data_IF_930707816577
#
_entry.id   IF_930707816577
#
_cell.length_a   1.000
_cell.length_b   1.000
_cell.length_c   1.000
_cell.angle_alpha   90.00
_cell.angle_beta   90.00
_cell.angle_gamma   90.00
#
_symmetry.space_group_name_H-M   'P 1'
#
loop_
_entity.id
_entity.type
_entity.pdbx_description
1 polymer ?
#
# COMPACT_ATOMS: atom_id res chain seq x y z
N UNK A 1 -17.54 -5.70 -23.15
CA UNK A 1 -16.50 -5.19 -22.91
C UNK A 1 -16.28 -4.65 -24.24
N UNK A 2 -16.05 -3.19 -24.33
CA UNK A 2 -15.79 -2.50 -25.23
C UNK A 2 -14.58 -2.32 -25.36
N UNK A 3 -13.92 -2.59 -26.42
CA UNK A 3 -12.23 -2.35 -26.77
C UNK A 3 -12.33 -0.85 -27.24
N UNK A 4 -11.48 0.50 -26.59
CA UNK A 4 -11.36 1.52 -27.70
C UNK A 4 -10.29 1.20 -28.05
N UNK A 5 -10.09 1.64 -29.49
CA UNK A 5 -8.86 1.77 -30.96
C UNK A 5 -7.53 1.87 -29.85
N UNK A 6 -7.26 2.21 -28.74
CA UNK A 6 -6.36 2.62 -28.26
C UNK A 6 -5.93 1.52 -27.20
N UNK A 7 -6.65 0.46 -27.03
CA UNK A 7 -6.43 -0.41 -25.93
C UNK A 7 -6.87 -0.04 -24.16
N UNK A 8 -7.45 1.13 -24.01
CA UNK A 8 -7.91 1.02 -22.87
C UNK A 8 -9.41 0.08 -22.78
N UNK A 9 -9.61 -0.36 -21.91
CA UNK A 9 -11.16 -1.01 -21.29
C UNK A 9 -11.46 -0.20 -20.45
N UNK A 10 -12.29 0.53 -20.99
CA UNK A 10 -13.89 1.84 -19.92
C UNK A 10 -14.77 0.60 -19.67
N UNK A 11 -14.69 0.84 -18.21
CA UNK A 11 -15.57 -0.31 -17.45
C UNK A 11 -16.74 0.71 -16.54
N UNK A 12 -18.06 0.69 -17.09
CA UNK A 12 -18.80 1.34 -16.57
C UNK A 12 -19.65 0.56 -15.24
N UNK A 13 -19.10 -0.57 -14.75
CA UNK A 13 -19.51 -1.21 -13.67
C UNK A 13 -18.53 -2.21 -14.29
N UNK A 14 -17.84 -3.17 -13.85
CA UNK A 14 -16.47 -4.04 -14.25
C UNK A 14 -17.41 -5.41 -12.99
N UNK A 15 -17.61 -6.38 -13.63
CA UNK A 15 -17.63 -7.98 -13.00
C UNK A 15 -16.80 -8.55 -13.52
N UNK A 16 -15.37 -9.10 -12.68
CA UNK A 16 -14.75 -9.98 -13.49
C UNK A 16 -15.68 -10.91 -12.91
N UNK A 17 -15.78 -12.26 -14.09
CA UNK A 17 -16.17 -13.46 -13.84
C UNK A 17 -15.11 -14.64 -14.08
N UNK A 18 -14.64 -15.50 -12.61
CA UNK A 18 -14.37 -16.66 -13.30
C UNK A 18 -14.89 -17.66 -13.44
N UNK A 19 -15.11 -17.98 -14.70
CA UNK A 19 -15.99 -18.86 -15.39
C UNK A 19 -16.69 -18.58 -16.97
N UNK A 20 -16.81 -19.48 -17.58
CA UNK A 20 -17.20 -19.32 -19.08
C UNK A 20 -18.59 -18.33 -19.45
N UNK A 21 -18.95 -17.47 -20.25
CA UNK A 21 -19.96 -16.79 -20.68
C UNK A 21 -21.35 -17.95 -20.43
N UNK A 22 -22.09 -17.40 -19.86
CA UNK A 22 -23.75 -18.33 -20.32
C UNK A 22 -24.25 -18.07 -21.64
N UNK A 23 -23.85 -17.61 -22.44
CA UNK A 23 -23.94 -16.89 -23.77
C UNK A 23 -23.70 -18.29 -25.23
N UNK A 24 -23.08 -19.32 -24.93
CA UNK A 24 -23.29 -19.76 -26.07
C UNK A 24 -24.49 -21.12 -26.19
N UNK A 25 -25.40 -20.46 -26.95
CA UNK A 25 -26.51 -21.91 -27.64
C UNK A 25 -25.86 -22.22 -28.40
N UNK A 26 -25.89 -23.87 -28.34
CA UNK A 26 -25.39 -24.52 -29.53
C UNK A 26 -24.27 -25.29 -29.10
N UNK A 27 -24.45 -26.46 -28.62
CA UNK A 27 -23.74 -27.82 -28.95
C UNK A 27 -22.72 -28.90 -28.22
N UNK A 28 -22.95 -29.36 -27.45
CA UNK A 28 -22.28 -30.66 -27.52
C UNK A 28 -21.33 -31.00 -26.72
N UNK A 29 -21.07 -31.74 -25.50
CA UNK A 29 -20.27 -32.82 -25.18
C UNK A 29 -19.45 -32.58 -24.13
N UNK A 30 -19.83 -32.93 -23.04
CA UNK A 30 -18.69 -33.55 -21.96
C UNK A 30 -17.59 -32.84 -20.89
N UNK A 31 -18.45 -31.79 -19.98
CA UNK A 31 -17.81 -31.21 -18.98
C UNK A 31 -17.98 -30.74 -17.81
N UNK A 32 -18.86 -32.01 -17.09
CA UNK A 32 -19.63 -31.68 -15.72
C UNK A 32 -18.26 -31.31 -14.50
N UNK A 33 -19.56 -30.47 -13.69
CA UNK A 33 -18.97 -30.14 -12.43
C UNK A 33 -17.75 -29.15 -12.06
N UNK A 34 -16.99 -29.65 -13.19
CA UNK A 34 -15.43 -28.39 -12.50
C UNK A 34 -15.54 -27.16 -12.59
N UNK A 35 -16.42 -26.34 -13.36
CA UNK A 35 -16.44 -25.19 -14.22
C UNK A 35 -17.84 -24.58 -13.37
N UNK A 36 -18.07 -24.96 -11.85
CA UNK A 36 -18.86 -24.24 -10.87
C UNK A 36 -18.44 -24.10 -9.63
N UNK A 37 -17.18 -24.74 -9.67
CA UNK A 37 -16.36 -24.69 -8.20
C UNK A 37 -16.08 -23.15 -8.18
N UNK A 38 -16.20 -22.32 -7.18
CA UNK A 38 -15.83 -20.96 -6.65
C UNK A 38 -14.25 -21.21 -6.69
N UNK A 39 -13.19 -20.05 -6.48
CA UNK A 39 -11.97 -20.19 -6.64
C UNK A 39 -11.52 -20.55 -5.13
N UNK A 40 -10.83 -21.18 -5.04
CA UNK A 40 -10.41 -21.03 -3.65
C UNK A 40 -8.99 -20.65 -3.45
N UNK A 41 -9.57 -19.62 -2.48
CA UNK A 41 -8.44 -18.41 -2.40
C UNK A 41 -8.01 -18.68 -0.88
N UNK A 42 -8.43 -19.99 -0.22
CA UNK A 42 -8.54 -20.10 1.66
C UNK A 42 -6.66 -19.69 1.98
N UNK A 43 -5.89 -19.48 0.73
CA UNK A 43 -4.35 -20.02 1.29
C UNK A 43 -3.92 -18.67 1.08
N UNK A 44 -4.59 -17.31 0.77
CA UNK A 44 -4.29 -16.15 0.82
C UNK A 44 -4.56 -14.84 1.37
N UNK A 45 -4.05 -14.26 1.49
CA UNK A 45 -4.94 -13.05 2.43
C UNK A 45 -5.37 -11.81 2.08
N UNK A 46 -5.55 -11.80 0.90
CA UNK A 46 -6.02 -11.12 -0.06
C UNK A 46 -6.12 -10.33 -1.22
N UNK A 47 -6.36 -9.44 -1.81
CA UNK A 47 -6.14 -9.24 -2.96
C UNK A 47 -5.20 -7.47 -3.10
N UNK A 48 -4.33 -7.74 -3.83
CA UNK A 48 -3.56 -6.55 -4.04
C UNK A 48 -3.89 -6.02 -5.71
N UNK A 49 -4.30 -4.28 -5.70
CA UNK A 49 -4.84 -3.94 -6.89
C UNK A 49 -3.72 -2.95 -7.50
N UNK A 50 -3.66 -2.44 -8.10
CA UNK A 50 -3.03 -1.87 -8.81
C UNK A 50 -3.75 -0.94 -9.77
N UNK A 51 -4.29 0.54 -9.44
CA UNK A 51 -4.97 1.13 -10.27
C UNK A 51 -4.82 2.46 -10.37
N UNK A 52 -5.40 3.48 -11.39
CA UNK A 52 -5.03 5.09 -11.43
C UNK A 52 -7.10 5.67 -11.66
N UNK A 53 -7.31 6.71 -10.89
CA UNK A 53 -8.90 7.14 -11.06
C UNK A 53 -8.31 8.58 -10.75
N UNK A 54 -9.87 8.75 -11.04
CA UNK A 54 -9.84 10.25 -11.20
C UNK A 54 -9.90 11.12 -9.20
N UNK A 55 -9.69 10.49 -8.25
CA UNK A 55 -9.91 10.94 -7.26
C UNK A 55 -11.14 10.69 -6.50
N UNK A 56 -12.22 9.59 -7.07
CA UNK A 56 -13.62 9.14 -6.84
C UNK A 56 -13.55 8.32 -6.32
N UNK A 57 -14.46 7.98 -4.78
CA UNK A 57 -14.94 6.68 -3.95
C UNK A 57 -14.96 5.49 -5.53
N UNK A 58 -14.79 4.07 -4.80
CA UNK A 58 -15.18 2.87 -5.34
C UNK A 58 -14.87 1.77 -4.42
N UNK A 59 -15.73 1.12 -5.00
CA UNK A 59 -16.31 -0.05 -3.59
C UNK A 59 -15.60 -1.62 -4.31
N UNK A 60 -14.75 -2.17 -3.94
CA UNK A 60 -13.72 -3.38 -4.36
C UNK A 60 -15.21 -4.24 -4.24
N UNK A 61 -16.04 -5.37 -4.58
CA UNK A 61 -16.47 -6.16 -4.27
C UNK A 61 -16.72 -7.43 -4.61
N UNK A 62 -16.34 -8.35 -3.82
CA UNK A 62 -16.44 -9.94 -3.65
C UNK A 62 -17.48 -10.91 -3.58
N UNK A 63 -18.00 -11.68 -4.56
CA UNK A 63 -19.07 -12.55 -4.28
C UNK A 63 -18.94 -14.15 -4.47
N UNK A 64 -19.17 -15.00 -3.78
CA UNK A 64 -19.49 -16.19 -3.32
C UNK A 64 -20.42 -17.26 -3.78
N UNK A 65 -20.21 -18.24 -4.20
CA UNK A 65 -21.47 -18.89 -4.78
C UNK A 65 -22.40 -19.02 -4.55
N UNK A 66 -22.71 -18.85 -2.47
CA UNK A 66 -24.02 -18.64 -2.17
C UNK A 66 -24.91 -17.20 -2.21
N UNK A 67 -24.12 -16.64 -3.15
CA UNK A 67 -24.78 -15.33 -3.27
C UNK A 67 -24.71 -13.92 -2.45
N UNK A 68 -23.77 -14.37 -1.11
CA UNK A 68 -23.46 -13.63 -0.38
C UNK A 68 -21.96 -12.50 -1.55
N UNK A 69 -22.10 -11.20 -0.64
CA UNK A 69 -21.81 -10.16 -1.26
C UNK A 69 -20.87 -9.25 -0.49
N UNK A 70 -19.56 -9.21 -0.23
CA UNK A 70 -18.62 -8.33 0.34
C UNK A 70 -18.38 -7.49 -0.01
N UNK A 71 -18.25 -6.31 0.53
CA UNK A 71 -17.34 -5.12 -0.50
C UNK A 71 -16.39 -4.22 0.67
N UNK A 72 -15.72 -3.84 0.34
CA UNK A 72 -14.85 -2.77 0.92
C UNK A 72 -14.51 -1.25 -0.06
N UNK A 73 -14.41 -0.47 0.80
CA UNK A 73 -14.52 0.90 0.01
C UNK A 73 -13.09 1.20 0.40
N UNK A 74 -13.08 1.97 -1.23
CA UNK A 74 -11.38 2.85 -1.28
C UNK A 74 -11.94 3.93 -1.59
N UNK A 75 -10.60 5.06 -1.94
CA UNK A 75 -10.74 5.92 -2.66
C UNK A 75 -9.38 6.39 -3.86
N UNK A 76 -9.56 6.90 -4.69
CA UNK A 76 -8.42 6.89 -5.40
C UNK A 76 -7.91 8.04 -5.49
N UNK A 77 -6.92 8.35 -5.77
CA UNK A 77 -6.06 9.96 -5.48
C UNK A 77 -5.84 10.22 -6.90
N UNK A 78 -6.18 11.86 -7.05
CA UNK A 78 -6.01 13.22 -8.07
C UNK A 78 -4.86 14.25 -6.95
N UNK A 79 -3.90 14.20 -8.27
CA UNK A 79 -3.33 15.66 -7.37
C UNK A 79 -4.02 17.03 -8.44
N UNK A 80 -4.19 18.09 -7.28
CA UNK A 80 -4.74 19.06 -8.51
C UNK A 80 -3.63 19.92 -8.12
N UNK A 81 -2.95 20.76 -9.22
CA UNK A 81 -2.38 21.47 -9.35
C UNK A 81 -2.72 22.66 -9.17
N UNK A 82 -2.98 23.60 -8.39
CA UNK A 82 -3.57 24.92 -8.48
C UNK A 82 -2.19 26.19 -9.39
N UNK A 83 -1.32 25.63 -10.77
CA UNK A 83 -0.65 26.84 -11.31
C UNK A 83 -2.16 27.72 -11.56
N UNK A 84 -1.42 29.38 -11.27
CA UNK A 84 -2.71 30.37 -11.33
C UNK A 84 -3.27 30.40 -13.03
N UNK A 85 -2.92 29.32 -14.01
CA UNK A 85 -4.27 29.10 -14.98
C UNK A 85 -5.12 29.19 -14.40
N UNK A 86 -6.32 28.98 -16.32
CA UNK A 86 -7.66 29.07 -15.40
C UNK A 86 -8.20 27.78 -15.87
N UNK A 87 -7.20 26.67 -15.63
CA UNK A 87 -7.45 25.16 -16.15
C UNK A 87 -6.37 24.49 -15.04
N UNK A 88 -7.09 23.76 -13.76
CA UNK A 88 -6.11 22.75 -13.01
C UNK A 88 -6.03 21.56 -13.90
N UNK A 89 -4.64 21.43 -13.93
CA UNK A 89 -3.69 20.59 -14.08
C UNK A 89 -4.22 19.17 -13.50
N UNK A 90 -4.87 18.41 -13.59
CA UNK A 90 -5.54 16.52 -12.98
C UNK A 90 -4.34 15.94 -13.35
N UNK A 91 -3.45 15.96 -12.04
CA UNK A 91 -2.20 14.37 -12.37
C UNK A 91 -3.19 13.32 -11.98
N UNK A 92 -3.17 12.06 -12.42
CA UNK A 92 -3.54 11.24 -11.92
C UNK A 92 -2.53 10.03 -11.74
N UNK A 93 -2.44 9.49 -10.21
CA UNK A 93 -1.61 8.56 -9.68
C UNK A 93 -1.96 7.17 -9.68
N UNK A 94 -0.59 6.59 -9.73
CA UNK A 94 -1.22 5.29 -9.67
C UNK A 94 -1.31 5.00 -8.43
N UNK A 95 -2.26 4.05 -8.38
CA UNK A 95 -2.11 3.82 -6.58
C UNK A 95 -2.44 2.11 -6.67
N UNK A 96 -1.59 1.59 -5.69
CA UNK A 96 -1.55 0.17 -4.93
C UNK A 96 -2.23 -0.30 -3.71
N UNK A 97 -3.60 -0.63 -3.66
CA UNK A 97 -4.30 -1.26 -2.62
C UNK A 97 -4.10 -2.30 -2.18
N UNK A 98 -3.79 -2.34 -0.75
CA UNK A 98 -3.84 -3.90 -0.60
C UNK A 98 -5.18 -3.83 0.48
N UNK A 99 -6.47 -4.95 -0.36
CA UNK A 99 -6.91 -5.51 0.33
C UNK A 99 -7.65 -6.70 0.70
N UNK A 100 -6.95 -6.87 2.48
CA UNK A 100 -7.48 -8.12 3.42
C UNK A 100 -8.43 -8.78 3.26
N UNK A 101 -8.89 -10.20 3.05
CA UNK A 101 -10.05 -10.50 3.48
C UNK A 101 -11.06 -10.15 4.29
N UNK A 102 -9.79 -9.88 5.52
CA UNK A 102 -10.40 -9.32 7.22
C UNK A 102 -11.04 -8.13 7.17
N UNK A 103 -10.39 -7.52 5.91
CA UNK A 103 -11.28 -5.95 5.95
C UNK A 103 -12.62 -5.73 5.03
N UNK A 104 -13.03 -6.98 4.39
CA UNK A 104 -14.59 -6.53 3.97
C UNK A 104 -15.57 -7.07 4.76
N UNK A 105 -16.35 -6.83 4.29
CA UNK A 105 -17.99 -7.09 4.65
C UNK A 105 -19.16 -7.03 4.16
N UNK A 106 -20.23 -7.62 4.79
CA UNK A 106 -21.20 -7.76 3.80
C UNK A 106 -22.12 -7.40 4.90
N UNK A 107 -23.59 -7.03 3.80
CA UNK A 107 -24.84 -6.39 3.87
C UNK A 107 -25.03 -6.50 5.37
N UNK A 108 -24.76 -7.57 6.58
CA UNK A 108 -24.84 -7.56 7.60
C UNK A 108 -23.76 -6.96 8.86
N UNK A 109 -22.82 -6.79 8.01
CA UNK A 109 -21.45 -6.52 8.99
C UNK A 109 -20.46 -7.20 9.18
N UNK A 110 -21.06 -8.46 8.81
CA UNK A 110 -19.95 -9.92 8.75
C UNK A 110 -18.70 -9.76 7.51
N UNK A 111 -17.61 -10.39 8.94
CA UNK A 111 -16.21 -9.97 8.12
C UNK A 111 -16.78 -11.37 7.22
N UNK A 112 -15.62 -11.15 6.04
CA UNK A 112 -15.33 -11.97 5.08
C UNK A 112 -14.55 -13.56 6.02
N UNK A 113 -14.80 -14.57 5.98
CA UNK A 113 -14.03 -15.46 6.96
C UNK A 113 -13.81 -16.65 5.70
N UNK A 114 -12.86 -17.59 6.49
CA UNK A 114 -11.91 -18.72 5.35
C UNK A 114 -12.91 -19.62 4.78
N UNK A 115 -14.12 -19.90 4.91
CA UNK A 115 -15.26 -20.67 4.11
C UNK A 115 -15.55 -19.71 2.96
N UNK A 116 -15.90 -18.38 3.29
CA UNK A 116 -16.31 -17.32 2.27
C UNK A 116 -15.09 -17.22 1.11
N UNK A 117 -13.69 -17.39 1.43
CA UNK A 117 -12.72 -17.07 0.93
C UNK A 117 -12.51 -18.20 -0.24
N UNK A 118 -12.80 -18.97 0.30
CA UNK A 118 -12.89 -20.73 -0.24
C UNK A 118 -13.65 -20.82 -1.60
N UNK A 119 -14.13 -20.11 -2.03
CA UNK A 119 -15.63 -20.13 -2.62
C UNK A 119 -16.04 -18.60 -3.31
N UNK A 120 -14.94 -18.26 -3.69
CA UNK A 120 -14.91 -16.92 -4.62
C UNK A 120 -15.48 -16.74 -6.09
N UNK A 121 -16.42 -16.44 -6.38
CA UNK A 121 -17.28 -16.96 -8.06
C UNK A 121 -16.84 -15.66 -8.45
N UNK A 122 -17.05 -14.11 -8.00
CA UNK A 122 -17.05 -13.07 -8.97
C UNK A 122 -16.24 -12.03 -8.16
N UNK A 123 -15.58 -11.22 -8.94
CA UNK A 123 -14.93 -9.95 -8.18
C UNK A 123 -15.70 -8.43 -9.07
N UNK A 124 -15.45 -7.93 -8.71
CA UNK A 124 -15.88 -6.53 -9.48
C UNK A 124 -15.89 -5.19 -8.75
N UNK A 125 -15.80 -3.92 -9.50
CA UNK A 125 -15.72 -2.48 -8.54
C UNK A 125 -17.09 -1.85 -9.34
N UNK A 126 -17.43 -1.25 -7.84
CA UNK A 126 -18.80 -0.19 -7.71
C UNK A 126 -18.39 1.06 -7.57
N UNK A 127 -18.93 1.79 -8.41
CA UNK A 127 -18.58 3.48 -8.32
C UNK A 127 -19.46 4.37 -7.46
N UNK A 128 -19.24 4.32 -6.12
CA UNK A 128 -20.23 5.30 -5.28
C UNK A 128 -20.23 6.65 -5.85
N UNK A 129 -21.70 7.59 -6.84
CA UNK A 129 -21.82 8.19 -7.28
C UNK A 129 -21.36 9.74 -6.00
N UNK A 130 -20.63 10.80 -6.54
CA UNK A 130 -21.04 11.88 -5.53
C UNK A 130 -22.39 12.49 -5.57
N UNK A 131 -22.80 12.05 -4.26
CA UNK A 131 -23.75 11.94 -3.81
C UNK A 131 -24.81 13.64 -4.51
N UNK A 132 -25.90 13.35 -5.55
CA UNK A 132 -27.06 14.29 -5.75
C UNK A 132 -28.15 14.20 -4.31
N UNK A 133 -27.74 15.45 -3.59
CA UNK A 133 -28.89 16.24 -2.87
C UNK A 133 -29.54 17.54 -3.50
N UNK A 134 -29.22 17.85 -4.75
CA UNK A 134 -29.96 18.11 -6.04
C UNK A 134 -29.90 18.11 -7.09
N UNK A 135 -31.51 17.69 -7.68
CA UNK A 135 -31.83 17.35 -8.65
C UNK A 135 -31.25 18.36 -9.56
N UNK A 136 -30.39 18.00 -10.42
CA UNK A 136 -29.41 18.50 -11.84
C UNK A 136 -28.03 18.06 -12.25
N UNK A 137 -27.48 17.20 -11.43
CA UNK A 137 -26.04 17.10 -11.64
C UNK A 137 -25.80 15.93 -11.87
N UNK A 138 -25.42 15.25 -12.83
CA UNK A 138 -24.76 14.65 -14.00
C UNK A 138 -24.72 12.94 -12.33
N UNK A 139 -25.37 11.84 -13.43
CA UNK A 139 -24.78 11.10 -13.00
C UNK A 139 -23.49 10.64 -13.16
N UNK A 140 -21.97 10.55 -12.16
CA UNK A 140 -20.75 11.05 -12.67
C UNK A 140 -20.38 10.49 -13.67
N UNK A 141 -20.08 10.69 -14.50
CA UNK A 141 -18.39 9.81 -15.49
C UNK A 141 -17.49 9.35 -14.24
N UNK A 142 -17.17 8.46 -14.61
CA UNK A 142 -16.11 8.09 -13.66
C UNK A 142 -14.67 7.40 -14.53
N UNK A 143 -13.56 7.60 -13.56
CA UNK A 143 -12.31 6.86 -14.75
C UNK A 143 -11.74 5.88 -13.75
N UNK A 144 -11.82 4.74 -13.67
CA UNK A 144 -10.81 4.04 -13.08
C UNK A 144 -10.10 3.06 -13.85
N UNK A 145 -8.53 2.94 -13.89
CA UNK A 145 -7.85 1.92 -15.03
C UNK A 145 -7.55 1.17 -14.05
N UNK A 146 -6.84 0.01 -14.20
CA UNK A 146 -6.52 -1.37 -13.75
C UNK A 146 -4.94 -1.69 -14.32
N UNK A 147 -4.37 -1.73 -13.51
CA UNK A 147 -2.91 -2.59 -14.07
C UNK A 147 -2.82 -3.87 -13.49
N UNK A 148 -3.15 -3.94 -13.07
CA UNK A 148 -3.28 -5.91 -12.07
C UNK A 148 -4.18 -5.85 -10.99
N UNK A 149 -4.40 -7.03 -11.11
CA UNK A 149 -5.15 -7.59 -9.58
C UNK A 149 -4.34 -8.80 -8.88
N UNK A 150 -3.61 -9.17 -8.07
CA UNK A 150 -2.77 -9.82 -7.44
C UNK A 150 -4.04 -10.58 -6.39
N UNK A 151 -3.29 -11.60 -5.91
CA UNK A 151 -3.55 -12.49 -4.71
C UNK A 151 -2.56 -12.56 -3.75
N UNK A 152 -2.53 -12.57 -2.72
CA UNK A 152 -0.94 -12.62 -2.01
C UNK A 152 -0.90 -13.71 -1.33
N UNK A 153 -0.07 -14.65 -0.79
CA UNK A 153 -0.15 -15.97 0.37
C UNK A 153 -0.44 -14.81 1.91
N UNK A 154 -1.52 -15.65 2.53
CA UNK A 154 -1.37 -15.23 4.04
C UNK A 154 -0.01 -15.76 4.35
N UNK A 155 0.75 -15.64 4.36
CA UNK A 155 2.36 -16.10 5.53
C UNK A 155 1.40 -15.09 6.70
N UNK A 156 1.72 -15.62 7.92
CA UNK A 156 1.74 -15.16 9.57
C UNK A 156 2.27 -14.68 9.80
N UNK A 157 3.92 -14.90 9.27
CA UNK A 157 5.19 -14.02 9.69
C UNK A 157 5.50 -13.61 8.31
N UNK A 158 6.09 -11.92 8.13
CA UNK A 158 7.04 -11.60 7.53
C UNK A 158 7.85 -12.49 6.57
N UNK A 159 8.09 -12.56 5.42
CA UNK A 159 9.05 -12.99 4.63
C UNK A 159 10.02 -12.20 4.28
N UNK A 160 9.82 -10.74 4.50
CA UNK A 160 11.21 -9.90 4.21
C UNK A 160 11.22 -8.68 5.51
N UNK A 161 12.53 -9.15 6.03
CA UNK A 161 12.77 -7.71 6.04
C UNK A 161 13.31 -6.65 5.72
N UNK A 162 12.95 -5.01 5.95
CA UNK A 162 14.11 -4.03 5.11
C UNK A 162 14.20 -3.06 6.03
N UNK A 163 15.47 -3.08 6.24
CA UNK A 163 16.03 -2.30 6.89
C UNK A 163 15.90 -0.52 6.51
N UNK A 164 15.16 0.37 7.01
CA UNK A 164 14.74 1.14 6.13
C UNK A 164 15.33 2.06 7.48
N UNK A 165 15.26 3.81 6.76
CA UNK A 165 16.01 4.94 7.33
C UNK A 165 14.37 6.10 8.43
N UNK A 166 14.79 6.07 9.33
CA UNK A 166 13.63 6.96 10.32
C UNK A 166 13.08 7.86 10.03
N UNK A 167 14.13 8.74 8.56
CA UNK A 167 14.23 10.26 8.47
C UNK A 167 13.11 10.19 7.40
N UNK A 168 12.60 9.33 6.46
CA UNK A 168 11.83 8.79 5.45
C UNK A 168 10.64 9.47 6.07
N UNK A 169 9.58 10.87 4.80
CA UNK A 169 9.03 10.92 5.16
C UNK A 169 7.55 9.56 4.54
N UNK A 170 6.48 10.28 5.35
CA UNK A 170 5.04 9.07 4.76
C UNK A 170 5.10 9.06 3.45
N UNK A 171 4.98 10.99 2.59
CA UNK A 171 5.23 10.93 1.34
C UNK A 171 6.09 11.71 0.48
N UNK A 172 6.77 10.99 -0.88
CA UNK A 172 8.04 11.69 -1.72
C UNK A 172 7.39 13.15 -1.29
N UNK A 173 8.85 13.90 -1.31
CA UNK A 173 8.65 15.57 -1.43
C UNK A 173 9.68 15.75 -2.17
N UNK A 174 9.01 16.81 -2.43
CA UNK A 174 10.18 17.47 -4.24
C UNK A 174 11.36 17.45 -4.21
N UNK A 175 11.88 17.69 -2.75
CA UNK A 175 12.91 17.73 -2.58
C UNK A 175 13.92 16.27 -2.17
N UNK A 176 12.99 15.06 -2.60
CA UNK A 176 13.66 14.08 -2.62
C UNK A 176 13.95 13.54 -3.95
N UNK A 177 13.42 14.38 -5.07
CA UNK A 177 13.07 13.74 -6.31
C UNK A 177 13.92 14.56 -7.24
N UNK A 178 15.24 14.43 -6.59
CA UNK A 178 15.68 15.54 -7.90
C UNK A 178 17.23 14.53 -8.55
N UNK A 179 16.87 13.34 -9.31
CA UNK A 179 17.80 12.83 -9.95
C UNK A 179 17.63 12.97 -11.67
N UNK A 180 16.07 13.61 -11.58
CA UNK A 180 15.78 13.37 -13.28
C UNK A 180 16.37 15.01 -13.62
N UNK A 181 16.35 15.81 -12.78
CA UNK A 181 16.91 16.79 -12.88
C UNK A 181 18.09 17.23 -12.97
N UNK A 182 18.94 16.66 -11.86
CA UNK A 182 20.47 16.28 -11.94
C UNK A 182 21.49 16.12 -12.96
N UNK A 183 20.71 14.42 -14.10
CA UNK A 183 21.16 14.06 -14.95
C UNK A 183 20.88 14.89 -16.25
N UNK A 184 20.13 15.59 -15.76
CA UNK A 184 19.90 17.05 -17.45
C UNK A 184 21.10 17.88 -17.57
N UNK A 185 21.36 18.27 -16.32
CA UNK A 185 21.96 19.48 -15.85
C UNK A 185 23.46 18.90 -16.25
N UNK A 186 24.20 18.02 -15.88
CA UNK A 186 25.30 16.84 -15.88
C UNK A 186 25.93 16.90 -17.11
N UNK A 187 24.59 16.31 -18.25
CA UNK A 187 24.40 16.10 -19.58
C UNK A 187 24.64 17.67 -20.42
N UNK A 188 24.46 18.04 -20.09
CA UNK A 188 24.13 19.90 -20.85
C UNK A 188 25.87 20.75 -20.41
N UNK A 189 26.92 20.23 -20.43
CA UNK A 189 27.87 21.28 -20.40
C UNK A 189 27.88 22.21 -21.73
N UNK A 190 27.18 23.32 -21.11
CA UNK A 190 27.07 24.72 -21.51
C UNK A 190 27.08 25.59 -20.48
N UNK A 191 28.28 26.08 -19.77
CA UNK A 191 28.69 27.28 -18.99
C UNK A 191 27.02 27.88 -18.19
N UNK A 192 27.05 27.61 -17.04
CA UNK A 192 26.92 28.69 -15.87
C UNK A 192 25.22 28.61 -15.30
N UNK A 193 25.18 28.03 -14.20
CA UNK A 193 24.04 28.45 -13.29
C UNK A 193 24.45 27.49 -11.56
N UNK A 194 25.44 28.73 -10.81
CA UNK A 194 24.86 29.53 -9.82
C UNK A 194 24.11 28.65 -8.65
N UNK A 195 24.34 27.23 -7.83
CA UNK A 195 24.37 27.34 -6.71
C UNK A 195 25.74 27.50 -5.73
N UNK A 196 25.98 28.34 -5.23
CA UNK A 196 27.47 28.71 -4.49
C UNK A 196 26.92 27.95 -2.85
N UNK A 197 27.20 26.94 -2.12
CA UNK A 197 27.58 26.78 -0.89
C UNK A 197 28.70 25.56 -1.06
N UNK A 198 29.97 25.70 -1.67
CA UNK A 198 30.69 24.60 -1.48
C UNK A 198 31.26 23.71 -0.24
N UNK A 199 30.64 24.15 1.21
CA UNK A 199 30.91 23.70 2.18
C UNK A 199 29.95 22.47 3.02
N UNK A 200 28.67 22.50 2.30
CA UNK A 200 27.64 21.79 2.48
C UNK A 200 27.29 20.35 1.83
N UNK A 201 27.87 20.33 0.51
CA UNK A 201 27.42 19.86 -0.42
C UNK A 201 27.62 18.76 -1.09
N UNK A 202 28.20 17.54 -0.73
CA UNK A 202 28.59 16.24 -0.89
C UNK A 202 27.94 15.04 0.23
N UNK A 203 27.91 15.50 1.44
CA UNK A 203 27.46 14.82 2.47
C UNK A 203 25.36 14.85 2.14
N UNK A 204 25.52 15.98 1.91
CA UNK A 204 23.96 16.28 2.49
C UNK A 204 22.82 15.82 1.15
N UNK A 205 23.46 15.86 -0.10
CA UNK A 205 23.18 15.23 -1.47
C UNK A 205 23.34 13.61 -1.38
N UNK A 206 24.49 13.37 -1.32
CA UNK A 206 24.63 11.58 -1.04
C UNK A 206 23.50 10.97 -0.29
N UNK A 207 23.39 11.82 0.85
CA UNK A 207 22.26 11.39 2.04
C UNK A 207 20.59 11.19 1.41
N UNK A 208 20.53 12.85 0.70
CA UNK A 208 19.27 12.57 0.18
C UNK A 208 18.99 11.31 -0.94
N UNK A 209 20.17 11.79 -1.78
CA UNK A 209 19.93 10.14 -2.92
C UNK A 209 19.82 8.70 -2.44
N UNK A 210 20.45 8.51 -0.93
CA UNK A 210 20.42 7.38 -0.13
C UNK A 210 18.75 6.99 -0.13
N UNK A 211 18.37 8.20 0.78
CA UNK A 211 16.93 8.71 1.27
C UNK A 211 16.17 8.40 0.17
N UNK A 212 16.17 8.70 -0.91
CA UNK A 212 15.42 8.27 -2.20
C UNK A 212 15.12 6.97 -2.47
N UNK A 213 16.19 6.38 -2.72
CA UNK A 213 16.44 4.74 -3.21
C UNK A 213 15.69 4.38 -2.16
N UNK A 214 16.49 4.55 -0.75
CA UNK A 214 15.89 3.86 1.10
C UNK A 214 13.80 3.95 0.35
N UNK A 215 13.77 5.16 0.33
CA UNK A 215 11.66 5.37 0.00
C UNK A 215 11.20 4.25 -1.36
N UNK A 216 11.87 4.68 -2.17
CA UNK A 216 11.81 3.64 -3.57
C UNK A 216 11.33 2.43 -3.19
N UNK A 217 12.75 1.58 -2.67
CA UNK A 217 12.85 0.60 -1.90
C UNK A 217 11.38 0.23 -1.03
N UNK A 218 11.19 1.13 0.08
CA UNK A 218 10.17 0.71 1.04
C UNK A 218 8.51 0.51 0.12
N UNK A 219 8.39 1.57 -1.00
CA UNK A 219 7.29 1.10 -1.75
C UNK A 219 6.75 0.25 -2.22
N UNK A 220 8.60 -0.10 -3.42
CA UNK A 220 8.41 -1.32 -4.15
C UNK A 220 8.30 -2.59 -3.36
N UNK A 221 8.38 -2.66 -2.34
CA UNK A 221 8.22 -3.69 -1.25
C UNK A 221 6.51 -4.06 -0.95
N UNK A 222 6.41 -2.47 -0.88
CA UNK A 222 4.89 -2.13 -0.36
C UNK A 222 3.97 -3.08 -1.68
N UNK A 223 4.39 -2.26 -2.48
CA UNK A 223 3.56 -3.00 -3.88
C UNK A 223 3.93 -4.09 -4.43
N UNK A 224 4.78 -4.95 -4.00
CA UNK A 224 5.38 -5.96 -4.47
C UNK A 224 4.20 -7.42 -4.14
N UNK A 225 3.33 -7.17 -3.12
CA UNK A 225 2.74 -8.34 -2.38
C UNK A 225 2.89 -9.35 -1.75
N UNK A 226 4.44 -9.32 -1.35
CA UNK A 226 5.34 -9.95 -0.37
C UNK A 226 4.98 -9.46 1.04
N UNK A 227 4.96 -10.54 1.98
CA UNK A 227 4.78 -10.28 3.48
C UNK A 227 5.71 -9.67 3.81
N UNK A 228 5.87 -8.30 4.39
CA UNK A 228 7.24 -7.19 4.22
C UNK A 228 7.01 -6.83 6.03
N UNK A 229 7.81 -6.61 6.58
CA UNK A 229 8.18 -5.66 8.05
C UNK A 229 9.43 -4.71 7.70
N UNK A 230 8.81 -3.09 7.50
CA UNK A 230 9.91 -2.11 7.47
C UNK A 230 10.15 -1.44 8.80
N UNK A 231 11.92 -1.96 8.90
CA UNK A 231 12.23 -1.41 10.16
C UNK A 231 12.65 0.01 10.10
N UNK A 232 12.29 1.19 10.75
CA UNK A 232 12.67 2.51 10.32
C UNK A 232 13.51 2.69 11.58
N UNK A 233 15.02 2.90 11.10
CA UNK A 233 15.87 3.60 12.57
C UNK A 233 16.65 4.70 12.01
N UNK A 234 16.64 5.78 12.79
CA UNK A 234 16.55 6.92 12.97
C UNK A 234 18.16 7.54 13.11
N UNK A 235 18.75 7.04 14.06
CA UNK A 235 20.50 6.89 14.36
C UNK A 235 20.68 5.88 15.40
N UNK A 236 21.89 5.71 15.01
CA UNK A 236 22.58 4.65 15.50
C UNK A 236 23.35 5.52 16.52
N UNK A 237 23.58 4.39 17.75
CA UNK A 237 24.60 5.09 18.94
C UNK A 237 25.33 3.42 19.55
N UNK A 238 26.45 3.28 19.13
CA UNK A 238 26.90 1.94 19.44
C UNK A 238 27.58 2.46 20.88
N UNK A 239 27.88 3.32 21.49
CA UNK A 239 28.30 3.61 22.71
C UNK A 239 27.82 3.76 23.79
N UNK A 240 26.24 3.65 23.24
CA UNK A 240 25.03 3.14 24.72
C UNK A 240 25.41 1.82 24.92
N UNK A 241 24.90 2.03 25.90
CA UNK A 241 24.93 0.76 26.97
C UNK A 241 23.84 0.69 27.57
N UNK A 242 23.05 -0.07 27.32
CA UNK A 242 21.83 -0.34 27.82
C UNK A 242 21.61 -0.45 29.53
N UNK A 243 20.85 0.57 30.16
CA UNK A 243 20.41 0.36 31.48
C UNK A 243 19.25 -0.60 31.60
N UNK A 244 19.56 -1.83 32.23
CA UNK A 244 18.45 -2.81 32.89
C UNK A 244 17.35 -2.08 33.16
N UNK A 245 16.86 -0.79 32.88
CA UNK A 245 15.89 -0.66 32.99
C UNK A 245 14.86 0.24 31.74
N UNK A 246 16.07 0.27 30.60
CA UNK A 246 15.52 0.21 29.52
C UNK A 246 14.83 -0.94 28.74
N UNK A 247 13.76 -0.79 27.80
CA UNK A 247 13.46 -2.16 26.75
C UNK A 247 13.35 -1.82 25.66
N UNK A 248 13.89 -2.42 24.61
CA UNK A 248 13.39 -2.32 23.36
C UNK A 248 12.32 -2.20 22.78
N UNK A 249 11.15 -1.43 21.88
CA UNK A 249 9.86 -1.18 21.55
C UNK A 249 10.33 -0.44 20.16
N UNK A 250 8.85 -1.10 19.84
CA UNK A 250 8.76 -0.59 18.27
C UNK A 250 7.58 0.21 18.35
N UNK A 251 7.80 1.39 17.28
CA UNK A 251 6.52 2.28 17.35
C UNK A 251 6.28 2.38 16.26
N UNK A 252 4.59 2.88 15.97
CA UNK A 252 4.31 2.67 14.79
C UNK A 252 4.45 4.65 14.05
N UNK A 253 4.38 5.38 15.41
CA UNK A 253 4.78 6.82 14.82
C UNK A 253 5.83 7.28 15.21
N UNK A 254 6.45 8.21 14.34
CA UNK A 254 8.15 8.80 15.06
C UNK A 254 8.43 9.23 16.24
N UNK A 255 7.15 9.95 16.99
CA UNK A 255 7.49 10.55 18.09
C UNK A 255 7.72 9.62 19.16
N UNK A 256 9.11 10.41 19.59
CA UNK A 256 9.64 10.12 20.59
C UNK A 256 10.64 8.64 20.27
N UNK A 257 10.71 8.62 19.27
CA UNK A 257 11.66 7.54 18.77
C UNK A 257 13.35 7.68 18.82
N UNK A 258 14.11 7.40 19.91
CA UNK A 258 15.67 7.58 20.00
C UNK A 258 16.59 6.89 19.03
N UNK A 259 18.21 6.57 19.68
CA UNK A 259 19.10 6.49 18.75
C UNK A 259 18.73 5.11 19.36
N UNK A 260 19.46 3.81 18.78
CA UNK A 260 19.74 2.41 19.02
C UNK A 260 20.86 1.76 18.55
N UNK A 261 21.13 0.64 19.01
CA UNK A 261 22.32 0.07 18.50
C UNK A 261 22.22 -0.39 17.73
N UNK A 262 23.06 -1.20 16.80
CA UNK A 262 22.68 -2.18 15.50
C UNK A 262 22.16 -3.12 16.31
N UNK A 263 22.93 -3.92 17.21
CA UNK A 263 22.55 -4.91 17.61
C UNK A 263 20.71 -4.80 18.10
N UNK A 264 20.44 -3.68 18.94
CA UNK A 264 19.12 -3.92 19.11
C UNK A 264 18.48 -3.62 17.53
N UNK A 265 18.65 -3.08 16.91
CA UNK A 265 18.25 -3.23 15.40
C UNK A 265 18.02 -4.66 14.85
N UNK A 266 19.03 -5.33 15.27
CA UNK A 266 19.15 -7.14 14.57
C UNK A 266 18.43 -8.05 15.22
N UNK A 267 18.52 -7.79 16.89
CA UNK A 267 17.54 -8.40 17.39
C UNK A 267 15.87 -7.86 17.32
N UNK A 268 15.33 -6.70 16.75
CA UNK A 268 14.22 -6.54 16.35
C UNK A 268 13.79 -7.18 15.16
N UNK A 269 15.04 -7.01 13.99
CA UNK A 269 14.76 -8.02 12.86
C UNK A 269 14.25 -9.27 13.15
N UNK A 270 16.01 -10.01 14.01
CA UNK A 270 15.30 -11.53 14.28
C UNK A 270 13.37 -11.40 14.98
N UNK A 271 13.12 -10.69 15.57
CA UNK A 271 12.18 -11.20 16.73
C UNK A 271 10.59 -10.86 15.33
N UNK A 272 10.98 -9.70 14.60
CA UNK A 272 9.79 -9.57 13.65
C UNK A 272 9.73 -10.35 12.48
N UNK A 273 10.80 -11.72 12.75
CA UNK A 273 10.55 -12.78 11.41
C UNK A 273 10.08 -13.90 11.93
N UNK A 274 9.35 -13.74 13.84
CA UNK A 274 8.91 -14.68 14.15
C UNK A 274 7.18 -14.61 14.63
N UNK A 275 6.94 -12.82 14.07
CA UNK A 275 6.12 -12.09 15.12
C UNK A 275 4.68 -11.87 14.39
N UNK A 276 3.61 -12.52 13.73
CA UNK A 276 2.76 -12.58 12.90
C UNK A 276 2.54 -10.96 13.36
N UNK A 277 2.26 -10.24 14.33
CA UNK A 277 2.23 -8.59 14.40
C UNK A 277 2.92 -7.79 13.19
N UNK A 278 3.94 -7.64 13.74
CA UNK A 278 4.94 -7.81 12.46
C UNK A 278 4.94 -7.95 10.93
N UNK A 279 3.66 -8.32 10.75
CA UNK A 279 3.52 -8.37 8.97
C UNK A 279 2.68 -7.26 8.02
N UNK A 280 3.64 -7.04 6.95
CA UNK A 280 2.84 -5.55 6.49
C UNK A 280 3.09 -4.18 7.47
N UNK A 281 3.43 -4.39 8.16
CA UNK A 281 3.72 -3.40 8.91
C UNK A 281 5.02 -2.89 9.02
N UNK A 282 4.77 -0.52 9.23
CA UNK A 282 6.29 0.14 8.95
C UNK A 282 6.35 0.71 10.72
N UNK A 283 7.44 0.30 10.93
CA UNK A 283 7.54 0.69 12.49
C UNK A 283 9.03 0.99 12.58
N UNK A 284 9.15 2.08 13.81
CA UNK A 284 10.49 2.91 14.29
C UNK A 284 10.74 1.92 15.62
N UNK A 285 12.24 1.62 15.78
CA UNK A 285 12.66 1.04 16.94
C UNK A 285 13.32 2.31 17.94
N UNK A 286 13.13 1.99 19.08
CA UNK A 286 13.72 2.96 20.10
C UNK A 286 13.79 1.79 21.42
N UNK A 287 14.56 2.76 22.17
CA UNK A 287 14.84 2.59 24.05
C UNK A 287 14.08 2.74 24.35
N UNK A 288 13.19 2.72 25.43
CA UNK A 288 12.38 3.18 26.48
C UNK A 288 13.02 2.87 28.02
N UNK A 289 12.56 4.02 28.51
CA UNK A 289 12.74 3.40 30.69
C UNK A 289 11.27 2.50 30.97
N UNK A 290 11.69 1.54 31.80
CA UNK A 290 10.17 0.53 31.72
C UNK A 290 9.06 1.44 32.96
N UNK A 291 10.26 2.55 33.68
CA UNK A 291 9.09 3.29 34.60
C UNK A 291 8.07 4.01 34.09
N UNK A 292 8.11 4.93 32.64
CA UNK A 292 7.13 5.85 32.32
C UNK A 292 6.14 5.24 31.28
N UNK A 293 5.38 4.51 32.22
CA UNK A 293 4.10 4.28 32.16
C UNK A 293 3.14 5.73 31.36
N UNK A 294 3.22 5.94 30.25
CA UNK A 294 2.24 6.92 29.70
C UNK A 294 0.95 6.59 29.95
N UNK A 295 0.07 6.77 30.86
CA UNK A 295 -1.15 6.91 31.42
C UNK A 295 -1.82 7.65 29.59
N UNK A 296 -2.23 6.50 28.78
CA UNK A 296 -3.11 6.77 27.51
C UNK A 296 -2.61 6.15 26.10
N UNK A 297 -2.21 5.46 25.62
CA UNK A 297 -2.54 5.20 24.85
C UNK A 297 -2.12 3.32 24.06
N UNK A 298 -2.82 2.64 24.99
CA UNK A 298 -2.60 1.19 25.11
C UNK A 298 -2.99 0.76 23.64
N UNK A 299 -2.96 1.95 22.40
CA UNK A 299 -2.92 1.32 21.00
C UNK A 299 -1.93 0.96 19.83
N UNK A 300 -1.05 2.10 20.64
CA UNK A 300 0.13 2.12 19.90
C UNK A 300 1.76 1.46 19.55
N UNK A 301 1.59 0.18 20.93
CA UNK A 301 2.96 -0.51 20.91
C UNK A 301 2.54 -1.61 20.51
N UNK A 302 3.23 -2.22 18.97
CA UNK A 302 3.46 -2.74 18.70
C UNK A 302 3.95 -4.01 19.07
N UNK A 303 4.85 -4.00 20.50
CA UNK A 303 4.85 -5.16 20.92
C UNK A 303 5.10 -4.75 22.91
N UNK A 304 4.37 -4.71 23.43
CA UNK A 304 4.06 -4.06 24.61
C UNK A 304 4.38 -4.87 25.62
N UNK A 305 4.73 -6.72 25.21
CA UNK A 305 5.33 -7.65 26.08
C UNK A 305 5.99 -8.14 25.33
N UNK A 306 7.32 -8.46 25.65
CA UNK A 306 7.77 -9.37 25.83
C UNK A 306 8.46 -9.69 26.98
#
# INVERSE_FOLDING_TARGET
LFKDDKGGVTLASGILTTGTDPEREGGGGGGGEEARRGLDLGAFGGFIVRCIGDGSKFTFVVRTKGERTFKLDFQTTCARQRDGTYAPKVRMKWLTLNLRFEDFRDGEGKRMGKEEVRDVSQIGFEFKGRGSDKEGWNRGAFYLSLSYIKVYRSAPEPEIIYVSDGRLPETVTADMVNEELEQIVAADDGEGSLFSSADEGLTARESRREMYWKYRGEQSLINSGLAYSIVRVLDYDEAARPSPTERLVCKLDKAGVGKVTRKDVAEVCYRALAEPRATNKVFYTTREETGRLQLGKEDNDVFDEF
#
